data_IF_314494887046
#
_entry.id   IF_314494887046
#
_cell.length_a   1.000
_cell.length_b   1.000
_cell.length_c   1.000
_cell.angle_alpha   90.00
_cell.angle_beta   90.00
_cell.angle_gamma   90.00
#
_symmetry.space_group_name_H-M   'P 1'
#
loop_
_entity.id
_entity.type
_entity.pdbx_description
1 polymer ?
#
# COMPACT_ATOMS: atom_id res chain seq x y z
N UNK A 1 -20.44 25.68 13.91
CA UNK A 1 -19.82 25.78 15.35
C UNK A 1 -19.31 24.28 15.87
N UNK A 2 -18.40 24.66 16.90
CA UNK A 2 -18.07 23.21 17.96
C UNK A 2 -19.12 22.90 19.05
N UNK A 3 -19.58 21.63 18.91
CA UNK A 3 -20.67 21.56 19.90
C UNK A 3 -19.93 20.49 20.85
N UNK A 4 -18.83 19.87 20.34
CA UNK A 4 -18.69 18.94 22.30
C UNK A 4 -16.61 18.57 21.12
N UNK A 5 -16.13 17.88 22.03
CA UNK A 5 -14.50 17.90 22.11
C UNK A 5 -14.07 16.30 22.36
N UNK A 6 -13.93 14.98 21.91
CA UNK A 6 -13.74 14.21 21.91
C UNK A 6 -11.90 13.69 22.27
N UNK A 7 -11.24 13.23 23.47
CA UNK A 7 -9.38 13.08 23.53
C UNK A 7 -9.67 11.73 22.89
N UNK A 8 -8.62 11.85 21.92
CA UNK A 8 -8.30 10.36 21.06
C UNK A 8 -7.38 10.35 21.66
N UNK A 9 -7.17 8.47 21.58
CA UNK A 9 -5.75 7.80 21.85
C UNK A 9 -5.14 8.03 22.77
N UNK A 10 -5.88 8.00 23.80
CA UNK A 10 -5.09 8.67 24.91
C UNK A 10 -4.43 6.99 26.06
N UNK A 11 -3.77 8.07 27.01
CA UNK A 11 -2.60 6.81 26.99
C UNK A 11 -2.68 6.78 28.63
N UNK A 12 -2.82 6.66 29.40
CA UNK A 12 -2.72 6.51 30.95
C UNK A 12 -4.30 5.88 31.55
N UNK A 13 -4.39 6.19 32.83
CA UNK A 13 -5.83 6.25 33.62
C UNK A 13 -6.42 7.45 33.55
N UNK A 14 -7.75 7.32 32.87
CA UNK A 14 -8.88 8.10 32.44
C UNK A 14 -9.34 9.09 34.04
N UNK A 15 -9.48 8.46 34.68
CA UNK A 15 -9.45 8.69 36.38
C UNK A 15 -8.76 9.97 36.67
N UNK A 16 -7.58 9.99 36.40
CA UNK A 16 -6.48 11.02 36.77
C UNK A 16 -6.71 12.35 35.46
N UNK A 17 -7.35 11.87 34.44
CA UNK A 17 -7.65 12.86 33.54
C UNK A 17 -8.74 14.09 33.73
N UNK A 18 -9.87 13.29 34.19
CA UNK A 18 -11.08 14.41 34.65
C UNK A 18 -11.25 15.22 35.16
N UNK A 19 -9.96 15.48 35.99
CA UNK A 19 -10.47 17.10 37.03
C UNK A 19 -10.08 17.63 35.61
N UNK A 20 -8.78 17.83 35.21
CA UNK A 20 -8.36 17.88 33.64
C UNK A 20 -9.76 18.67 32.89
N UNK A 21 -10.02 17.24 32.23
CA UNK A 21 -11.62 17.72 31.36
C UNK A 21 -12.72 18.76 32.18
N UNK A 22 -12.76 18.76 33.26
CA UNK A 22 -13.57 19.95 34.01
C UNK A 22 -13.26 21.06 33.76
N UNK A 23 -11.92 21.17 34.24
CA UNK A 23 -11.41 22.49 33.67
C UNK A 23 -11.33 23.26 32.55
N UNK A 24 -11.44 22.24 31.67
CA UNK A 24 -11.40 22.65 30.07
C UNK A 24 -12.73 22.81 29.39
N UNK A 25 -13.46 22.15 30.60
CA UNK A 25 -15.30 22.34 29.48
C UNK A 25 -15.13 23.66 30.45
N UNK A 26 -14.90 24.32 31.66
CA UNK A 26 -14.77 25.68 32.10
C UNK A 26 -14.37 26.87 31.56
N UNK A 27 -13.46 26.12 30.53
CA UNK A 27 -12.84 27.67 29.70
C UNK A 27 -13.18 27.51 28.58
N UNK A 28 -13.38 26.56 27.86
CA UNK A 28 -13.89 26.47 26.65
C UNK A 28 -15.68 26.84 26.26
N UNK A 29 -16.34 26.41 26.92
CA UNK A 29 -17.71 25.93 27.68
C UNK A 29 -18.47 25.34 25.97
N UNK A 30 -17.70 24.10 26.00
CA UNK A 30 -18.22 22.64 25.11
C UNK A 30 -18.01 21.87 25.81
N UNK A 31 -18.62 20.81 25.91
CA UNK A 31 -18.65 19.91 26.90
C UNK A 31 -17.74 18.57 26.19
N UNK A 32 -17.28 17.92 26.89
CA UNK A 32 -16.02 16.96 26.84
C UNK A 32 -17.33 15.23 26.29
N UNK A 33 -17.30 14.92 25.20
CA UNK A 33 -18.37 13.55 24.67
C UNK A 33 -17.67 12.26 24.77
N UNK A 34 -16.09 12.66 25.55
CA UNK A 34 -15.69 10.96 25.90
C UNK A 34 -14.62 10.92 25.65
N UNK A 35 -13.80 10.22 26.23
CA UNK A 35 -12.13 9.90 26.62
C UNK A 35 -12.17 8.50 25.69
N UNK A 36 -11.00 8.41 24.35
CA UNK A 36 -11.25 7.50 23.63
C UNK A 36 -10.07 7.07 24.09
N UNK A 37 -9.46 5.42 24.45
CA UNK A 37 -8.43 5.00 24.74
C UNK A 37 -7.60 5.11 23.83
N UNK A 38 -6.14 4.40 23.91
CA UNK A 38 -5.87 3.84 22.64
C UNK A 38 -5.93 2.29 22.08
N UNK A 39 -7.02 2.81 21.20
CA UNK A 39 -6.94 0.97 21.19
C UNK A 39 -5.79 0.09 20.23
N UNK A 40 -5.78 -1.13 20.71
CA UNK A 40 -4.66 -1.75 19.86
C UNK A 40 -5.65 -2.26 18.59
N UNK A 41 -5.67 -1.44 17.66
CA UNK A 41 -6.27 -1.53 16.50
C UNK A 41 -5.43 -1.88 14.92
N UNK A 42 -5.46 -2.87 14.18
CA UNK A 42 -4.96 -3.02 12.77
C UNK A 42 -6.18 -2.18 11.80
N UNK A 43 -6.14 -1.22 11.96
CA UNK A 43 -6.67 -0.31 10.70
C UNK A 43 -5.85 0.27 10.02
N UNK A 44 -5.59 0.72 8.53
CA UNK A 44 -4.66 1.30 7.80
C UNK A 44 -4.26 2.61 7.92
N UNK A 45 -3.15 2.78 8.60
CA UNK A 45 -3.13 4.04 9.00
C UNK A 45 -1.87 4.58 7.89
N UNK A 46 -2.72 5.89 7.60
CA UNK A 46 -2.49 6.73 6.73
C UNK A 46 -0.75 7.51 6.50
N UNK A 47 -1.09 7.71 8.52
CA UNK A 47 0.38 8.44 8.83
C UNK A 47 1.72 7.22 9.48
N UNK A 48 1.31 6.13 9.70
CA UNK A 48 2.20 5.33 10.68
C UNK A 48 3.44 4.56 9.78
N UNK A 49 4.31 5.69 8.60
CA UNK A 49 5.01 5.29 8.23
C UNK A 49 6.36 4.55 8.88
N UNK A 50 6.84 5.14 10.24
CA UNK A 50 8.07 4.71 10.46
C UNK A 50 7.84 3.88 11.53
N UNK A 51 6.92 2.95 12.04
CA UNK A 51 6.45 1.77 12.64
C UNK A 51 7.32 0.77 11.72
N UNK A 52 6.87 0.51 11.21
CA UNK A 52 6.59 -0.29 9.39
C UNK A 52 7.74 -0.51 9.05
N UNK A 53 8.82 0.67 8.91
CA UNK A 53 10.20 0.32 8.18
C UNK A 53 11.00 0.12 9.32
N UNK A 54 10.65 -0.02 10.13
CA UNK A 54 11.30 -0.42 11.42
C UNK A 54 11.52 -1.66 12.22
N UNK A 55 10.38 -2.53 11.49
CA UNK A 55 10.46 -4.18 11.55
C UNK A 55 11.55 -4.26 10.76
N UNK A 56 12.07 -5.42 11.79
CA UNK A 56 13.03 -6.45 11.58
C UNK A 56 12.48 -7.33 10.27
N UNK A 57 14.05 -7.90 9.94
CA UNK A 57 13.05 -8.71 8.93
C UNK A 57 13.45 -10.68 9.75
N UNK A 58 11.94 -11.09 9.24
CA UNK A 58 11.43 -12.09 10.37
C UNK A 58 11.97 -13.05 8.84
N UNK A 59 12.89 -14.04 9.65
CA UNK A 59 12.92 -15.10 8.85
C UNK A 59 12.06 -15.78 8.34
N UNK A 60 11.85 -15.71 6.76
CA UNK A 60 10.53 -16.89 6.09
C UNK A 60 10.67 -17.46 4.88
N UNK A 61 10.39 -18.20 4.13
CA UNK A 61 10.37 -19.08 3.34
C UNK A 61 11.13 -18.13 1.50
N UNK A 62 10.08 -16.85 1.74
CA UNK A 62 9.80 -16.18 0.76
C UNK A 62 10.48 -14.40 1.21
N UNK A 63 11.08 -13.61 0.51
CA UNK A 63 11.56 -12.49 0.99
C UNK A 63 10.81 -11.59 -0.83
N UNK A 64 10.13 -10.64 0.03
CA UNK A 64 9.58 -9.79 -1.07
C UNK A 64 10.58 -8.35 -0.63
N UNK A 65 11.20 -7.73 -1.35
CA UNK A 65 11.76 -6.46 -1.13
C UNK A 65 10.91 -5.12 -2.07
N UNK A 66 10.12 -4.42 -1.45
CA UNK A 66 9.24 -3.30 -1.75
C UNK A 66 10.65 -2.03 -1.63
N UNK A 67 11.11 -1.35 -2.58
CA UNK A 67 11.67 -0.11 -2.70
C UNK A 67 11.34 0.85 -1.80
N UNK A 68 11.88 1.36 -1.25
CA UNK A 68 11.05 2.59 -0.36
C UNK A 68 11.47 3.69 -0.77
N UNK A 69 10.09 4.22 -1.95
CA UNK A 69 10.48 5.74 -2.82
C UNK A 69 10.53 6.73 -1.70
N UNK A 70 11.32 7.58 -2.23
CA UNK A 70 11.03 9.06 -1.23
C UNK A 70 9.53 9.66 -0.96
N UNK A 71 8.92 9.29 -1.76
CA UNK A 71 7.18 9.61 -2.08
C UNK A 71 6.09 8.61 -2.17
N UNK A 72 7.00 7.48 -2.13
CA UNK A 72 6.06 6.44 -1.72
C UNK A 72 4.41 6.53 -1.71
N UNK A 73 3.54 5.92 -1.80
CA UNK A 73 1.94 6.15 -2.26
C UNK A 73 1.36 4.48 -2.13
N UNK A 74 0.29 4.31 -1.42
CA UNK A 74 -0.79 3.57 -1.10
C UNK A 74 0.11 2.43 -0.71
N UNK A 75 1.09 2.00 0.31
CA UNK A 75 2.04 1.05 0.90
C UNK A 75 1.14 0.62 1.31
N UNK A 76 0.02 0.75 1.77
CA UNK A 76 -0.77 -0.29 2.54
C UNK A 76 -1.30 -1.68 1.42
N UNK A 77 -1.11 -1.46 0.25
CA UNK A 77 -1.23 -2.27 -1.00
C UNK A 77 -0.77 -3.69 -0.76
N UNK A 78 0.41 -3.69 0.12
CA UNK A 78 1.55 -4.85 0.44
C UNK A 78 0.96 -6.05 2.22
N UNK A 79 -0.14 -5.04 3.23
CA UNK A 79 -0.09 -5.41 3.78
C UNK A 79 -0.77 -7.37 4.00
N UNK A 80 -1.23 -7.07 2.87
CA UNK A 80 -1.89 -8.81 3.03
C UNK A 80 -1.10 -9.79 2.92
N UNK A 81 0.21 -8.98 2.08
CA UNK A 81 1.59 -10.05 1.75
C UNK A 81 2.29 -10.54 3.56
N UNK A 82 2.27 -9.03 4.38
CA UNK A 82 2.95 -9.27 5.79
C UNK A 82 2.19 -10.65 6.67
N UNK A 83 0.48 -10.63 6.40
CA UNK A 83 0.05 -11.54 7.48
C UNK A 83 0.03 -13.10 6.60
N UNK A 84 0.98 -13.89 5.91
CA UNK A 84 1.64 -15.05 5.41
C UNK A 84 2.88 -15.08 6.33
N UNK A 85 2.91 -16.56 6.64
CA UNK A 85 3.86 -16.62 7.80
C UNK A 85 4.63 -16.81 7.08
N UNK A 86 5.24 -17.28 5.66
CA UNK A 86 6.27 -17.72 4.85
C UNK A 86 6.64 -16.52 4.39
N UNK A 87 6.35 -15.47 4.39
CA UNK A 87 6.46 -14.17 3.51
C UNK A 87 7.18 -13.15 4.60
N UNK A 88 8.44 -13.10 3.74
CA UNK A 88 8.82 -11.81 5.01
C UNK A 88 8.72 -10.31 3.73
N UNK A 89 8.22 -9.12 4.08
CA UNK A 89 8.18 -8.07 3.35
C UNK A 89 9.01 -7.17 4.10
N UNK A 90 10.32 -6.22 3.30
CA UNK A 90 11.13 -5.80 3.71
C UNK A 90 10.80 -4.35 3.17
N UNK A 91 11.19 -3.09 3.65
CA UNK A 91 11.13 -1.89 2.73
C UNK A 91 12.66 -1.38 2.89
N UNK A 92 13.20 -1.36 1.46
CA UNK A 92 14.21 -1.05 1.07
C UNK A 92 14.88 0.37 0.11
N UNK A 93 15.46 1.44 0.73
CA UNK A 93 16.27 2.67 1.01
C UNK A 93 17.15 2.53 -0.24
N UNK A 94 18.15 1.55 -0.27
CA UNK A 94 19.98 1.47 -0.25
C UNK A 94 19.94 0.39 -1.13
N UNK A 95 20.61 -0.05 -2.05
CA UNK A 95 20.96 -1.19 -3.19
C UNK A 95 21.95 -2.09 -1.80
N UNK A 96 22.81 -1.50 -0.49
CA UNK A 96 23.24 -2.17 0.72
C UNK A 96 22.12 -3.14 0.95
N UNK A 97 20.88 -3.15 1.17
CA UNK A 97 20.11 -3.50 1.94
C UNK A 97 19.32 -4.42 0.72
N UNK A 98 18.93 -4.45 -0.12
CA UNK A 98 18.22 -5.28 -1.21
C UNK A 98 18.57 -6.73 -1.06
N UNK A 99 19.52 -6.92 -0.64
CA UNK A 99 20.04 -8.27 -0.52
C UNK A 99 20.27 -9.28 -2.20
N UNK A 100 18.81 -10.55 -1.78
CA UNK A 100 19.00 -11.49 -2.82
C UNK A 100 17.00 -11.68 -3.13
N UNK A 101 16.40 -10.95 -2.83
CA UNK A 101 14.76 -11.19 -2.41
C UNK A 101 14.31 -12.26 -3.74
N UNK A 102 13.19 -12.61 -3.52
CA UNK A 102 12.16 -13.54 -4.52
C UNK A 102 11.19 -13.17 -5.10
N UNK A 103 11.77 -11.48 -4.91
CA UNK A 103 10.23 -10.60 -5.19
C UNK A 103 10.92 -9.15 -5.07
N UNK A 104 11.06 -7.97 -6.25
CA UNK A 104 11.37 -7.01 -6.06
C UNK A 104 9.99 -6.18 -6.14
N UNK A 105 9.44 -5.58 -5.49
CA UNK A 105 8.48 -4.76 -5.94
C UNK A 105 8.34 -3.28 -5.72
N UNK A 106 8.34 -2.63 -7.15
CA UNK A 106 8.26 -1.00 -7.16
C UNK A 106 6.88 -0.68 -7.00
N UNK A 107 6.88 0.25 -5.58
CA UNK A 107 5.35 0.72 -5.37
C UNK A 107 4.88 1.76 -5.98
N UNK A 108 3.67 2.44 -5.64
CA UNK A 108 3.05 3.77 -6.06
C UNK A 108 4.05 4.94 -5.51
N UNK A 109 3.70 5.97 -6.08
CA UNK A 109 4.28 7.12 -5.69
C UNK A 109 3.75 8.49 -6.48
N UNK A 110 3.64 9.62 -5.34
CA UNK A 110 3.29 10.83 -5.77
C UNK A 110 4.44 11.46 -6.30
N UNK A 111 5.70 11.44 -7.35
CA UNK A 111 5.77 11.87 -8.22
C UNK A 111 6.80 10.84 -8.89
N UNK A 112 6.69 10.51 -9.62
CA UNK A 112 7.25 8.67 -10.51
C UNK A 112 8.59 9.48 -10.94
N UNK A 113 8.53 10.53 -11.29
CA UNK A 113 9.89 11.23 -12.23
C UNK A 113 11.11 11.16 -11.38
N UNK A 114 10.97 12.15 -10.26
CA UNK A 114 11.77 12.33 -9.54
C UNK A 114 11.91 11.24 -8.53
N UNK A 115 11.32 10.19 -8.03
CA UNK A 115 11.78 8.89 -7.27
C UNK A 115 12.43 8.04 -8.63
N UNK A 116 11.98 8.36 -9.53
CA UNK A 116 13.10 7.18 -10.46
C UNK A 116 14.16 8.16 -10.51
N UNK A 117 14.70 8.98 -10.52
CA UNK A 117 15.86 10.05 -10.68
C UNK A 117 16.57 9.50 -9.12
N UNK A 118 15.62 9.98 -8.54
CA UNK A 118 16.70 9.39 -6.83
C UNK A 118 17.08 7.90 -6.81
N UNK A 119 16.57 6.66 -7.44
CA UNK A 119 16.64 5.53 -7.85
C UNK A 119 17.72 5.17 -8.34
N UNK A 120 17.97 6.34 -9.36
CA UNK A 120 19.23 6.65 -10.57
C UNK A 120 20.41 6.80 -9.95
N UNK A 121 20.29 7.85 -9.18
CA UNK A 121 20.94 8.39 -8.43
C UNK A 121 22.14 7.72 -7.35
N UNK A 122 21.24 6.51 -6.74
CA UNK A 122 21.13 6.01 -5.39
C UNK A 122 21.72 4.81 -5.67
N UNK A 123 21.58 4.13 -6.98
CA UNK A 123 21.92 3.11 -7.80
C UNK A 123 20.96 1.72 -7.39
N UNK A 124 19.78 2.19 -7.27
CA UNK A 124 18.49 1.46 -6.76
C UNK A 124 18.08 0.64 -8.23
N UNK A 125 18.08 1.66 -9.28
CA UNK A 125 18.02 1.33 -10.47
C UNK A 125 18.95 -0.20 -10.97
N UNK A 126 20.12 0.56 -10.92
CA UNK A 126 20.75 -0.45 -11.27
C UNK A 126 20.94 -1.80 -10.84
N UNK A 127 20.38 -2.50 -9.32
CA UNK A 127 20.46 -3.05 -8.51
C UNK A 127 18.99 -3.67 -9.01
N UNK A 128 17.88 -3.02 -9.37
CA UNK A 128 16.60 -3.69 -9.91
C UNK A 128 16.92 -4.53 -11.42
N UNK A 129 17.42 -3.18 -12.09
CA UNK A 129 18.07 -4.19 -13.09
C UNK A 129 18.60 -5.03 -12.97
N UNK A 130 19.55 -5.36 -12.49
CA UNK A 130 20.60 -6.75 -12.40
C UNK A 130 19.54 -7.83 -12.00
N UNK A 131 18.60 -7.63 -10.87
CA UNK A 131 17.76 -8.51 -10.96
C UNK A 131 16.67 -8.85 -12.02
N UNK A 132 16.34 -8.15 -12.49
CA UNK A 132 15.58 -8.74 -14.15
C UNK A 132 16.60 -9.38 -14.86
N UNK A 133 17.67 -9.23 -14.91
CA UNK A 133 18.81 -9.55 -16.04
C UNK A 133 18.97 -11.11 -15.65
N UNK A 134 18.51 -11.69 -14.19
CA UNK A 134 18.84 -12.38 -13.37
C UNK A 134 17.83 -13.57 -13.54
N UNK A 135 16.79 -13.36 -14.15
CA UNK A 135 15.39 -14.03 -14.35
C UNK A 135 14.74 -13.90 -13.25
N UNK A 136 14.96 -13.00 -12.31
CA UNK A 136 13.89 -12.95 -11.34
C UNK A 136 12.74 -12.33 -11.26
N UNK A 137 11.47 -12.26 -10.58
CA UNK A 137 9.89 -11.03 -10.73
C UNK A 137 10.73 -9.65 -10.29
N UNK A 138 10.29 -9.18 -10.80
CA UNK A 138 10.02 -7.70 -10.42
C UNK A 138 8.36 -7.17 -10.38
N UNK A 139 7.48 -6.65 -10.09
CA UNK A 139 6.03 -6.11 -9.85
C UNK A 139 6.31 -4.75 -9.76
N UNK A 140 5.93 -3.64 -10.57
CA UNK A 140 5.78 -2.77 -10.41
C UNK A 140 4.09 -2.07 -10.16
N UNK A 141 4.00 -0.97 -9.70
CA UNK A 141 2.68 -1.11 -8.95
C UNK A 141 1.82 0.50 -9.65
N UNK A 142 1.38 1.12 -10.36
CA UNK A 142 1.08 2.72 -10.48
C UNK A 142 2.72 3.25 -10.61
N UNK A 143 3.14 4.29 -10.28
CA UNK A 143 4.03 4.66 -10.45
C UNK A 143 5.13 3.67 -10.70
N UNK A 144 5.38 2.87 -10.15
CA UNK A 144 6.11 2.01 -10.06
C UNK A 144 6.03 1.36 -11.27
N UNK A 145 5.37 0.47 -11.94
CA UNK A 145 4.54 0.45 -13.60
C UNK A 145 4.89 1.34 -14.77
N UNK A 146 5.18 2.49 -13.94
CA UNK A 146 5.77 3.67 -15.05
C UNK A 146 7.20 3.36 -15.39
N UNK A 147 7.72 3.33 -14.04
CA UNK A 147 9.48 3.45 -14.34
C UNK A 147 9.97 2.36 -14.52
N UNK A 148 8.91 1.31 -15.02
CA UNK A 148 9.86 0.21 -15.71
C UNK A 148 9.56 0.43 -17.29
N UNK A 149 8.62 1.38 -17.37
CA UNK A 149 8.55 1.43 -19.00
C UNK A 149 10.24 1.71 -19.77
N UNK A 150 9.55 2.27 -21.19
CA UNK A 150 11.06 2.99 -22.04
C UNK A 150 10.93 4.57 -21.56
N UNK A 151 10.33 5.40 -21.43
CA UNK A 151 10.03 6.55 -21.15
C UNK A 151 8.91 6.90 -20.52
N UNK A 152 9.40 8.29 -19.59
CA UNK A 152 7.98 8.65 -19.21
C UNK A 152 7.84 10.76 -19.36
N UNK A 153 7.17 11.01 -19.85
CA UNK A 153 6.79 12.01 -20.67
C UNK A 153 5.67 12.77 -19.63
N UNK A 154 5.91 14.22 -19.74
CA UNK A 154 5.03 15.18 -18.52
C UNK A 154 5.32 16.58 -19.53
N UNK A 155 4.58 16.33 -20.73
CA UNK A 155 4.01 17.77 -21.46
C UNK A 155 3.93 18.89 -20.48
N UNK A 156 2.73 18.59 -19.94
CA UNK A 156 2.25 19.61 -18.98
C UNK A 156 3.11 20.24 -18.03
N UNK A 157 4.25 19.55 -17.23
CA UNK A 157 4.74 19.65 -15.81
C UNK A 157 3.67 19.55 -14.88
N UNK A 158 2.59 18.11 -14.93
CA UNK A 158 2.03 17.73 -14.03
C UNK A 158 3.15 17.25 -12.65
N UNK A 159 4.42 16.62 -12.60
CA UNK A 159 5.03 15.78 -11.73
C UNK A 159 6.61 16.80 -11.93
N UNK A 160 7.18 16.52 -12.99
CA UNK A 160 8.52 17.34 -13.29
C UNK A 160 8.60 18.13 -14.28
N UNK A 161 7.73 17.75 -15.03
CA UNK A 161 7.90 18.25 -16.54
C UNK A 161 8.68 17.58 -17.49
N UNK A 162 9.03 17.33 -18.91
CA UNK A 162 10.08 17.04 -19.69
C UNK A 162 9.67 15.43 -20.38
N UNK A 163 10.85 15.17 -20.51
CA UNK A 163 10.93 13.46 -20.55
C UNK A 163 12.31 12.99 -19.44
N UNK A 164 11.93 12.07 -19.43
CA UNK A 164 12.91 10.64 -18.40
C UNK A 164 12.97 9.75 -19.19
N UNK A 165 14.27 8.76 -19.55
CA UNK A 165 13.92 7.37 -20.13
C UNK A 165 13.68 6.77 -18.61
N UNK A 166 13.01 5.87 -18.88
CA UNK A 166 12.71 4.83 -17.45
C UNK A 166 13.58 3.27 -17.80
N UNK A 167 12.62 2.96 -16.87
CA UNK A 167 14.41 1.50 -16.82
C UNK A 167 14.22 0.51 -18.17
N UNK A 168 13.49 0.54 -18.91
CA UNK A 168 13.62 -0.12 -20.46
C UNK A 168 13.26 -1.44 -19.95
N UNK A 169 12.50 -2.15 -19.22
CA UNK A 169 12.47 -3.38 -18.74
C UNK A 169 10.78 -3.86 -19.18
N UNK A 170 9.82 -3.18 -19.51
CA UNK A 170 9.16 -2.87 -20.34
C UNK A 170 8.46 -2.03 -21.62
N UNK A 171 8.06 -2.96 -22.52
CA UNK A 171 8.48 -2.34 -24.11
C UNK A 171 6.80 -1.07 -23.95
N UNK A 172 6.66 -0.08 -22.99
CA UNK A 172 5.51 0.70 -23.30
C UNK A 172 6.32 2.06 -22.67
N UNK A 173 5.31 3.04 -22.62
CA UNK A 173 5.92 4.61 -22.36
C UNK A 173 4.90 5.44 -22.12
N UNK A 174 4.83 5.96 -21.14
CA UNK A 174 3.78 6.42 -20.01
C UNK A 174 3.94 8.25 -20.49
N UNK A 175 2.94 8.76 -20.51
CA UNK A 175 2.91 10.23 -20.97
C UNK A 175 1.86 10.66 -19.63
N UNK A 176 2.26 11.70 -19.03
CA UNK A 176 1.46 12.63 -17.80
C UNK A 176 -0.09 13.61 -18.34
N UNK A 177 -1.08 13.20 -18.25
CA UNK A 177 -2.00 14.19 -18.47
C UNK A 177 -2.65 14.99 -18.04
N UNK A 178 -3.74 16.30 -17.88
CA UNK A 178 -4.00 16.81 -17.42
C UNK A 178 -4.99 16.03 -16.14
N UNK A 179 -5.61 15.45 -16.45
CA UNK A 179 -6.86 14.53 -15.79
C UNK A 179 -6.05 13.26 -15.06
N UNK A 180 -6.98 13.48 -13.55
CA UNK A 180 -6.55 12.51 -13.23
C UNK A 180 -7.19 11.37 -13.56
N UNK A 181 -7.18 9.75 -13.53
CA UNK A 181 -7.63 8.72 -13.35
C UNK A 181 -8.20 8.06 -12.11
N UNK A 182 -9.04 8.26 -11.76
CA UNK A 182 -9.86 7.71 -10.29
C UNK A 182 -11.11 6.65 -10.77
N UNK A 183 -10.98 5.96 -10.50
CA UNK A 183 -11.97 4.37 -11.22
C UNK A 183 -11.90 3.28 -10.21
N UNK A 184 -12.75 2.87 -9.65
CA UNK A 184 -13.23 1.39 -8.68
C UNK A 184 -12.66 0.36 -10.00
N UNK A 185 -12.23 -0.61 -9.83
CA UNK A 185 -12.05 -1.52 -10.76
C UNK A 185 -12.08 -2.79 -9.90
N UNK A 186 -12.76 -4.07 -10.76
CA UNK A 186 -13.24 -5.27 -10.43
C UNK A 186 -13.07 -6.30 -11.89
N UNK A 187 -12.77 -7.27 -11.86
CA UNK A 187 -12.74 -8.24 -12.93
C UNK A 187 -11.84 -9.15 -12.72
N UNK A 188 -10.89 -10.04 -12.99
CA UNK A 188 -10.15 -10.72 -13.05
C UNK A 188 -8.79 -10.13 -14.04
N UNK A 189 -7.79 -10.58 -13.04
CA UNK A 189 -6.14 -10.35 -14.14
C UNK A 189 -6.30 -10.86 -15.31
N UNK A 190 -5.32 -9.73 -16.01
CA UNK A 190 -5.24 -10.72 -17.51
C UNK A 190 -3.98 -11.46 -17.98
N UNK A 191 -3.99 -12.54 -18.60
CA UNK A 191 -3.11 -13.86 -18.97
C UNK A 191 -1.53 -13.24 -18.26
N UNK A 192 -0.93 -13.66 -18.53
CA UNK A 192 0.36 -13.41 -17.63
C UNK A 192 1.40 -14.63 -18.09
N UNK A 193 2.78 -14.66 -18.45
CA UNK A 193 3.24 -15.80 -18.33
C UNK A 193 4.27 -15.65 -17.50
N UNK A 194 5.41 -16.30 -17.55
CA UNK A 194 7.25 -16.37 -16.69
C UNK A 194 6.68 -17.01 -15.31
N UNK A 195 7.42 -16.38 -14.45
CA UNK A 195 7.30 -16.12 -12.80
C UNK A 195 5.83 -16.59 -12.37
N UNK A 196 4.93 -15.11 -12.70
CA UNK A 196 4.02 -14.91 -11.87
C UNK A 196 2.85 -15.27 -12.22
N UNK A 197 2.59 -16.83 -13.53
CA UNK A 197 1.36 -17.11 -14.39
C UNK A 197 0.29 -17.72 -13.40
N UNK A 198 0.65 -17.91 -12.21
CA UNK A 198 -0.55 -18.13 -11.56
C UNK A 198 -1.20 -16.68 -11.29
N UNK A 199 -0.89 -15.70 -11.40
CA UNK A 199 -2.09 -14.64 -11.42
C UNK A 199 -2.96 -14.49 -12.41
N UNK A 200 -2.82 -15.09 -13.46
CA UNK A 200 -3.38 -15.42 -14.74
C UNK A 200 -5.23 -15.67 -14.08
N UNK A 201 -6.25 -14.54 -14.44
CA UNK A 201 -7.43 -14.98 -14.23
C UNK A 201 -7.91 -15.12 -12.76
N UNK A 202 -7.27 -14.43 -11.48
CA UNK A 202 -7.44 -14.24 -10.35
C UNK A 202 -8.13 -13.44 -10.24
N UNK A 203 -8.80 -13.60 -9.21
CA UNK A 203 -9.73 -12.45 -9.41
C UNK A 203 -9.04 -11.02 -8.22
N UNK A 204 -9.47 -9.95 -8.88
CA UNK A 204 -9.27 -8.63 -8.00
C UNK A 204 -10.80 -7.45 -8.18
N UNK A 205 -10.42 -7.25 -6.51
CA UNK A 205 -11.41 -5.81 -6.16
C UNK A 205 -10.55 -4.36 -5.76
N UNK A 206 -10.15 -3.88 -6.63
CA UNK A 206 -9.22 -2.73 -6.30
C UNK A 206 -9.99 -0.87 -7.01
N UNK A 207 -9.02 -0.48 -7.06
CA UNK A 207 -9.05 0.61 -7.93
C UNK A 207 -7.49 1.06 -8.32
N UNK A 208 -8.05 2.16 -9.69
CA UNK A 208 -6.97 2.56 -10.11
C UNK A 208 -6.90 4.15 -9.81
N UNK A 209 -5.57 5.36 -9.54
CA UNK A 209 -5.36 6.34 -9.23
C UNK A 209 -4.11 6.93 -9.96
N UNK A 210 -4.29 7.46 -10.89
CA UNK A 210 -3.01 7.91 -11.78
C UNK A 210 -3.56 9.13 -12.50
N UNK A 211 -2.33 9.89 -12.52
CA UNK A 211 -2.44 10.98 -14.07
C UNK A 211 -1.80 10.75 -15.13
N UNK A 212 -0.48 9.37 -15.62
CA UNK A 212 -0.24 9.19 -16.67
C UNK A 212 -0.93 7.65 -17.50
N UNK A 213 -0.61 7.97 -18.43
CA UNK A 213 -1.31 6.90 -19.31
C UNK A 213 -0.18 6.22 -20.08
N UNK A 214 -0.59 4.81 -19.82
CA UNK A 214 0.48 3.97 -20.61
C UNK A 214 -0.24 2.98 -21.80
N UNK A 215 0.62 3.30 -22.66
CA UNK A 215 -0.40 2.50 -24.17
C UNK A 215 -0.52 0.87 -23.53
N UNK A 216 -1.89 0.60 -23.03
CA UNK A 216 -2.53 -0.65 -22.92
C UNK A 216 -3.41 -0.17 -22.16
N UNK A 217 -4.31 -1.19 -22.64
CA UNK A 217 -5.94 -2.09 -22.44
C UNK A 217 -5.73 -2.53 -20.93
N UNK A 218 -4.69 -3.44 -20.91
CA UNK A 218 -4.66 -4.71 -19.93
C UNK A 218 -4.60 -3.92 -18.30
N UNK A 219 -5.17 -5.08 -17.11
CA UNK A 219 -5.00 -4.58 -15.95
C UNK A 219 -3.77 -5.55 -15.34
N UNK A 220 -3.16 -5.97 -16.02
CA UNK A 220 -1.83 -6.57 -16.08
C UNK A 220 -0.99 -6.88 -16.97
N UNK A 221 -0.10 -6.14 -16.79
CA UNK A 221 0.97 -6.92 -18.42
C UNK A 221 2.13 -7.46 -17.77
N UNK A 222 3.22 -7.66 -19.03
CA UNK A 222 4.39 -8.60 -18.32
C UNK A 222 5.51 -8.54 -19.94
N UNK A 223 6.50 -8.90 -19.82
CA UNK A 223 7.48 -9.02 -20.39
C UNK A 223 8.61 -9.77 -19.51
N UNK A 224 8.86 -11.26 -20.08
CA UNK A 224 9.64 -12.28 -19.01
C UNK A 224 9.37 -11.89 -17.87
N UNK A 225 10.14 -11.90 -16.59
CA UNK A 225 9.53 -11.64 -15.63
C UNK A 225 9.64 -10.48 -14.76
N UNK A 226 9.13 -9.23 -15.93
CA UNK A 226 8.62 -7.96 -15.05
C UNK A 226 7.17 -7.89 -15.38
N UNK A 227 6.58 -7.59 -14.34
CA UNK A 227 5.36 -6.97 -14.16
C UNK A 227 4.81 -5.89 -13.88
N UNK A 228 3.82 -5.20 -14.40
CA UNK A 228 3.27 -4.13 -14.17
C UNK A 228 1.56 -3.86 -14.33
N UNK A 229 1.37 -2.79 -13.39
CA UNK A 229 -0.55 -2.89 -13.13
C UNK A 229 -0.82 -1.82 -12.77
N UNK A 230 -1.91 -0.85 -13.05
CA UNK A 230 -2.22 0.46 -12.46
C UNK A 230 -3.05 0.12 -11.33
N UNK A 231 -3.27 -1.25 -11.12
CA UNK A 231 -4.52 -1.46 -9.87
C UNK A 231 -3.50 -1.36 -8.36
N UNK A 232 -4.32 -0.91 -8.00
CA UNK A 232 -4.01 -0.72 -6.26
C UNK A 232 -5.17 -1.55 -5.72
N UNK A 233 -4.95 -2.28 -4.36
CA UNK A 233 -5.50 -3.01 -3.85
C UNK A 233 -5.44 -4.63 -4.48
N UNK A 234 -4.88 -5.11 -5.57
CA UNK A 234 -4.46 -5.85 -6.21
C UNK A 234 -4.30 -7.61 -5.02
N UNK A 235 -3.83 -7.22 -3.63
CA UNK A 235 -3.42 -8.18 -2.55
C UNK A 235 -4.52 -8.33 -2.00
N UNK A 236 -5.46 -7.44 -1.86
CA UNK A 236 -6.66 -7.30 -1.16
C UNK A 236 -7.31 -8.93 -1.37
N UNK A 237 -7.97 -9.79 -2.34
CA UNK A 237 -8.18 -10.65 -2.77
C UNK A 237 -6.87 -11.72 -2.34
N UNK A 238 -7.95 -12.91 -1.31
CA UNK A 238 -7.09 -13.95 -0.90
C UNK A 238 -6.17 -14.75 -2.36
N UNK A 239 -7.39 -15.57 -2.98
CA UNK A 239 -7.16 -16.08 -4.11
C UNK A 239 -5.74 -15.44 -4.63
N UNK A 240 -5.79 -13.66 -5.19
CA UNK A 240 -4.56 -13.25 -5.99
C UNK A 240 -3.29 -13.08 -5.08
N UNK A 241 -3.01 -13.23 -3.67
CA UNK A 241 -2.46 -13.37 -2.83
C UNK A 241 -1.83 -14.56 -2.63
N UNK A 242 -2.52 -15.26 -2.45
CA UNK A 242 -2.40 -16.49 -2.48
C UNK A 242 -1.60 -17.22 -3.59
N UNK A 243 -1.54 -16.96 -4.88
CA UNK A 243 -1.23 -17.27 -6.22
C UNK A 243 -0.23 -16.71 -6.20
N UNK A 244 0.68 -15.44 -5.74
CA UNK A 244 1.80 -14.70 -6.01
C UNK A 244 2.58 -15.79 -5.32
N UNK A 245 1.66 -16.10 -3.86
CA UNK A 245 3.11 -16.58 -2.87
C UNK A 245 3.16 -18.33 -3.25
N UNK A 246 2.40 -18.68 -3.96
CA UNK A 246 2.42 -19.88 -4.61
C UNK A 246 3.77 -20.16 -6.04
N UNK A 247 3.58 -19.34 -6.55
CA UNK A 247 4.77 -19.06 -7.75
C UNK A 247 6.01 -18.86 -7.17
N UNK A 248 5.92 -17.78 -6.40
CA UNK A 248 7.37 -17.57 -5.52
C UNK A 248 8.17 -18.87 -5.14
N UNK A 249 6.92 -19.51 -4.19
CA UNK A 249 7.54 -21.29 -3.60
C UNK A 249 7.94 -22.10 -4.60
N UNK A 250 7.26 -21.98 -5.71
CA UNK A 250 7.53 -23.42 -6.83
C UNK A 250 8.28 -22.34 -7.31
N UNK A 251 8.80 -21.39 -7.47
CA UNK A 251 10.29 -21.25 -8.26
C UNK A 251 11.37 -21.78 -7.64
N UNK A 252 10.92 -21.23 -5.94
CA UNK A 252 12.18 -21.48 -4.87
C UNK A 252 12.76 -23.23 -4.59
N UNK A 253 11.57 -24.12 -5.52
CA UNK A 253 11.53 -25.02 -5.05
C UNK A 253 10.77 -25.82 -3.92
N UNK A 254 9.93 -24.91 -3.22
CA UNK A 254 9.45 -25.03 -2.13
C UNK A 254 8.15 -25.75 -2.40
N UNK A 255 7.03 -25.92 -1.10
CA UNK A 255 5.84 -26.97 -0.98
C UNK A 255 4.99 -25.63 -1.27
N UNK A 256 4.12 -25.39 -2.23
CA UNK A 256 3.35 -24.12 -1.94
C UNK A 256 1.95 -24.93 -1.39
N UNK A 257 1.42 -25.86 -0.66
CA UNK A 257 0.67 -26.63 -0.52
C UNK A 257 0.58 -25.92 0.91
N UNK A 258 1.32 -24.96 1.77
CA UNK A 258 1.07 -24.83 3.19
C UNK A 258 0.75 -22.91 3.23
N UNK A 259 0.46 -22.48 1.95
CA UNK A 259 -0.05 -21.16 2.04
C UNK A 259 -1.61 -20.68 1.94
N UNK A 260 -1.19 -20.38 3.19
CA UNK A 260 -2.96 -19.34 3.58
C UNK A 260 -2.91 -17.95 3.58
N UNK A 261 -3.48 -17.54 2.78
CA UNK A 261 -3.72 -16.23 2.79
C UNK A 261 -4.99 -15.18 3.87
N UNK A 262 -4.76 -14.52 4.40
CA UNK A 262 -5.89 -14.10 4.91
C UNK A 262 -7.19 -13.35 4.28
N UNK A 263 -7.90 -13.49 4.23
CA UNK A 263 -9.50 -12.51 3.54
C UNK A 263 -9.46 -10.96 4.35
N UNK A 264 -8.53 -10.42 3.49
CA UNK A 264 -8.39 -8.69 4.07
C UNK A 264 -9.82 -8.22 4.08
N UNK A 265 -10.82 -9.14 3.18
CA UNK A 265 -11.96 -7.95 3.53
C UNK A 265 -12.75 -8.46 5.05
N UNK A 266 -12.98 -9.49 5.06
CA UNK A 266 -12.98 -10.06 6.27
C UNK A 266 -12.55 -9.60 7.98
N UNK A 267 -10.92 -9.42 7.46
CA UNK A 267 -10.18 -9.09 8.44
C UNK A 267 -10.61 -7.35 9.03
N UNK A 268 -10.72 -6.62 7.84
CA UNK A 268 -10.79 -5.23 7.74
C UNK A 268 -11.68 -4.90 8.61
N UNK A 269 -12.85 -5.29 8.08
CA UNK A 269 -14.41 -5.40 8.59
C UNK A 269 -14.45 -5.40 10.33
N UNK A 270 -13.56 -7.03 10.79
CA UNK A 270 -13.62 -7.03 12.11
C UNK A 270 -12.42 -6.15 12.91
N UNK A 271 -11.78 -5.35 12.10
CA UNK A 271 -10.94 -4.12 12.81
C UNK A 271 -11.55 -2.91 13.01
N UNK A 272 -12.89 -2.19 11.74
CA UNK A 272 -13.61 -1.70 11.98
C UNK A 272 -14.84 -1.77 13.31
N UNK A 273 -15.48 -3.15 13.18
CA UNK A 273 -16.01 -3.13 14.42
C UNK A 273 -15.67 -3.07 15.75
N UNK A 274 -14.43 -3.49 15.77
CA UNK A 274 -13.55 -3.17 17.14
C UNK A 274 -13.20 -1.80 17.55
N UNK A 275 -12.86 -1.22 16.19
CA UNK A 275 -12.83 0.55 16.70
C UNK A 275 -14.19 1.06 17.19
N UNK A 276 -15.22 0.41 16.00
CA UNK A 276 -16.23 1.00 16.40
C UNK A 276 -17.14 0.87 17.78
N UNK A 277 -16.92 -0.43 18.39
CA UNK A 277 -16.96 -0.66 19.66
C UNK A 277 -16.34 -0.06 20.93
N UNK A 278 -15.43 0.14 20.93
CA UNK A 278 -13.97 1.03 21.43
C UNK A 278 -14.69 2.50 21.65
N UNK A 279 -15.06 2.88 20.04
CA UNK A 279 -15.62 4.39 20.51
C UNK A 279 -17.04 4.53 21.21
N UNK A 280 -18.24 3.32 20.51
CA UNK A 280 -19.27 3.49 21.59
C UNK A 280 -19.27 3.19 22.98
N UNK A 281 -18.43 2.57 23.66
CA UNK A 281 -18.36 2.57 25.03
C UNK A 281 -16.99 3.18 25.49
N UNK A 282 -16.59 4.55 24.99
CA UNK A 282 -15.74 5.57 25.38
C UNK A 282 -16.56 6.50 25.28
N UNK A 283 -17.45 6.86 24.45
CA UNK A 283 -17.86 7.84 24.07
C UNK A 283 -19.54 8.61 24.49
N UNK A 284 -20.25 9.37 24.75
CA UNK A 284 -21.35 9.73 25.13
C UNK A 284 -22.22 10.02 23.74
N UNK A 285 -22.77 8.26 23.49
CA UNK A 285 -23.39 8.86 22.16
C UNK A 285 -24.56 9.20 21.74
N UNK A 286 -25.06 8.92 23.45
CA UNK A 286 -26.19 9.91 23.19
C UNK A 286 -26.56 11.35 23.19
N UNK A 287 -25.46 11.95 23.58
CA UNK A 287 -25.45 13.38 23.06
C UNK A 287 -24.82 13.43 21.86
N UNK A 288 -24.29 12.93 21.19
CA UNK A 288 -23.77 13.04 19.79
C UNK A 288 -24.86 12.42 18.98
N UNK A 289 -25.55 12.00 19.11
CA UNK A 289 -27.02 11.86 18.00
C UNK A 289 -27.64 12.97 18.10
N UNK A 290 -27.94 13.18 19.67
CA UNK A 290 -28.93 14.51 20.03
C UNK A 290 -28.21 15.46 18.90
N UNK A 291 -27.12 15.84 18.86
CA UNK A 291 -26.59 16.93 18.49
C UNK A 291 -26.37 17.03 16.70
N UNK A 292 -26.20 15.57 16.26
CA UNK A 292 -26.53 15.35 14.89
C UNK A 292 -28.31 15.46 14.66
N UNK A 293 -29.28 15.29 15.25
CA UNK A 293 -30.46 15.69 15.45
C UNK A 293 -30.80 16.46 15.41
N UNK A 294 -30.20 17.32 16.24
CA UNK A 294 -30.82 19.26 16.15
C UNK A 294 -30.34 19.75 14.98
N UNK A 295 -29.12 19.27 14.46
CA UNK A 295 -28.72 20.17 13.19
C UNK A 295 -27.48 21.36 13.79
N UNK A 296 -26.41 21.67 12.61
CA UNK A 296 -25.82 22.71 12.72
C UNK A 296 -25.97 24.07 12.78
#
# INVERSE_FOLDING_TARGET
MIKGTIINKFRGDVKILEPGLKMLEDIIHIPTLGVVPYLHLDVDDEDSLSERFSRRDKAADIDIAVIRLPRISNFTDFNPLEYIDQVSVRYVAAPGQLGKPDLIILPGTKNTMDDLLWMRQNGLEAAVQKHAAAGKPILGVCGGFQMLGRAIRDPLGVEHGGEISGMGLLPLETEFAGEKTRVRAQGVLDTVGGVLSELSGQPFDGYEIHMGRTGTNRNLVHQENVYGTYLHGLFDRQETTRALVRALMRQKGLDPASVQALDMETYKQRQYDLLADGMRQSLNMDEIYKIVEEGL
#
